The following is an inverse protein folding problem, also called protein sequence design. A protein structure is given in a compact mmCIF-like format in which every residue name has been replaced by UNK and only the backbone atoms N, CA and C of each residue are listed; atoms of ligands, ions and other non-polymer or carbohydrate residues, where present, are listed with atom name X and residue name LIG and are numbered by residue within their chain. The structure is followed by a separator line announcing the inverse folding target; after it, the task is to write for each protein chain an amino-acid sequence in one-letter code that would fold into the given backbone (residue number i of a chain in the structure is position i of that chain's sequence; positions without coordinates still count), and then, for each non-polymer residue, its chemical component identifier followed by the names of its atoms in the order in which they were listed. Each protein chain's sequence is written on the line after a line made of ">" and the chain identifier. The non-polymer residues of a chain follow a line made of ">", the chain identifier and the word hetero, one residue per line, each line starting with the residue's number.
data_IF_314471331133
#
_entry.id   IF_314471331133
#
_cell.length_a   1.000
_cell.length_b   1.000
_cell.length_c   1.000
_cell.angle_alpha   90.00
_cell.angle_beta   90.00
_cell.angle_gamma   90.00
#
_symmetry.space_group_name_H-M   'P 1'
#
loop_
_entity.id
_entity.type
_entity.pdbx_description
1 polymer ?
#
# COMPACT_ATOMS: atom_id res chain seq x y z
N UNK A 1 4.33 -7.72 -30.75
CA UNK A 1 3.07 -6.66 -30.33
C UNK A 1 3.47 -5.40 -30.02
N UNK A 2 2.43 -4.35 -30.84
CA UNK A 2 2.92 -2.90 -30.42
C UNK A 2 2.03 -2.50 -29.14
N UNK A 3 2.50 -1.50 -28.31
CA UNK A 3 1.62 -0.80 -27.43
C UNK A 3 1.07 0.34 -27.86
N UNK A 4 -0.12 -0.06 -27.90
CA UNK A 4 -0.93 1.25 -28.20
C UNK A 4 -0.86 2.91 -27.95
N UNK A 5 -0.80 2.50 -26.29
CA UNK A 5 -0.57 3.52 -25.82
C UNK A 5 0.84 4.87 -25.62
N UNK A 6 2.30 3.52 -25.88
CA UNK A 6 3.28 4.10 -26.22
C UNK A 6 4.26 4.00 -27.58
N UNK A 7 3.70 3.02 -28.22
CA UNK A 7 4.33 2.43 -29.35
C UNK A 7 5.43 1.14 -29.07
N UNK A 8 5.77 0.57 -27.57
CA UNK A 8 6.99 0.06 -27.50
C UNK A 8 6.23 -1.58 -28.24
N UNK A 9 7.65 -2.31 -28.83
CA UNK A 9 7.26 -3.11 -29.61
C UNK A 9 7.97 -4.57 -28.35
N UNK A 10 7.04 -5.43 -28.32
CA UNK A 10 7.02 -6.24 -27.25
C UNK A 10 7.06 -7.88 -28.32
N UNK A 11 7.94 -8.78 -27.91
CA UNK A 11 8.35 -10.28 -28.41
C UNK A 11 6.70 -11.39 -28.60
N UNK A 12 5.87 -10.92 -27.58
CA UNK A 12 5.02 -11.69 -27.11
C UNK A 12 3.80 -11.02 -26.79
N UNK A 13 2.39 -11.85 -27.08
CA UNK A 13 1.62 -11.45 -26.91
C UNK A 13 1.21 -11.38 -24.85
N UNK A 14 1.38 -12.36 -24.37
CA UNK A 14 1.62 -12.59 -22.53
C UNK A 14 2.62 -11.41 -22.08
N UNK A 15 3.49 -10.55 -22.95
CA UNK A 15 4.32 -9.36 -22.70
C UNK A 15 3.92 -8.33 -22.45
N UNK A 16 2.81 -8.26 -23.72
CA UNK A 16 2.13 -7.15 -23.92
C UNK A 16 0.99 -6.90 -23.09
N UNK A 17 0.38 -7.93 -22.72
CA UNK A 17 -0.38 -7.56 -21.42
C UNK A 17 -0.07 -7.71 -20.30
N UNK A 18 1.17 -8.16 -19.84
CA UNK A 18 1.58 -7.38 -18.59
C UNK A 18 2.23 -5.88 -18.99
N UNK A 19 3.17 -5.39 -19.96
CA UNK A 19 3.60 -4.56 -19.90
C UNK A 19 2.51 -3.29 -20.17
N UNK A 20 0.98 -3.11 -20.76
CA UNK A 20 0.13 -2.87 -20.11
C UNK A 20 -0.55 -2.99 -18.70
N UNK A 21 -0.45 -3.96 -18.45
CA UNK A 21 -1.38 -4.03 -16.93
C UNK A 21 -0.03 -3.61 -15.90
N UNK A 22 1.42 -3.22 -16.56
CA UNK A 22 2.26 -2.53 -15.57
C UNK A 22 2.52 -1.52 -15.22
N UNK A 23 2.10 -0.52 -16.77
CA UNK A 23 2.92 0.67 -17.22
C UNK A 23 1.24 1.59 -17.57
N UNK A 24 0.68 1.17 -17.67
CA UNK A 24 -1.10 1.55 -18.46
C UNK A 24 -2.17 1.16 -17.71
N UNK A 25 -2.27 0.28 -16.89
CA UNK A 25 -3.38 0.35 -16.03
C UNK A 25 -3.32 1.45 -15.00
N UNK A 26 -4.12 1.93 -15.36
CA UNK A 26 -4.45 3.43 -14.86
C UNK A 26 -5.77 2.74 -14.51
N UNK A 27 -6.26 2.10 -13.48
CA UNK A 27 -7.56 1.49 -12.75
C UNK A 27 -8.62 2.83 -13.11
N UNK A 28 -9.93 3.07 -13.77
CA UNK A 28 -10.55 4.08 -13.38
C UNK A 28 -11.00 3.85 -12.17
N UNK A 29 -10.23 4.39 -10.78
CA UNK A 29 -11.07 4.52 -9.74
C UNK A 29 -11.97 5.46 -9.39
N UNK A 30 -13.53 4.89 -10.01
CA UNK A 30 -14.74 5.73 -9.84
C UNK A 30 -14.64 5.83 -8.34
N UNK A 31 -14.43 7.37 -8.50
CA UNK A 31 -14.97 8.20 -7.49
C UNK A 31 -15.27 9.68 -8.03
N UNK A 32 -16.72 9.75 -7.48
CA UNK A 32 -17.38 11.26 -7.42
C UNK A 32 -16.99 11.85 -6.50
N UNK A 33 -16.40 12.79 -6.87
CA UNK A 33 -15.91 14.47 -6.08
C UNK A 33 -14.76 14.42 -5.97
N UNK A 34 -13.48 15.10 -7.26
CA UNK A 34 -12.78 16.34 -7.51
C UNK A 34 -12.16 16.34 -8.42
N UNK A 35 -12.10 16.96 -9.35
CA UNK A 35 -11.72 17.53 -10.80
C UNK A 35 -10.19 17.10 -10.38
N UNK A 36 -9.56 16.29 -10.81
CA UNK A 36 -8.13 16.63 -11.64
C UNK A 36 -7.72 15.03 -12.01
N UNK A 37 -7.31 15.29 -13.39
CA UNK A 37 -7.08 13.79 -14.33
C UNK A 37 -5.97 13.16 -13.50
N UNK A 38 -6.70 12.94 -12.36
CA UNK A 38 -5.65 11.14 -11.33
C UNK A 38 -5.45 10.35 -12.21
N UNK A 39 -5.63 9.79 -13.55
CA UNK A 39 -4.58 8.58 -14.44
C UNK A 39 -3.27 9.55 -14.99
N UNK A 40 -3.29 11.03 -15.38
CA UNK A 40 -1.97 11.56 -16.11
C UNK A 40 -1.29 12.01 -14.82
N UNK A 41 -1.71 12.31 -13.80
CA UNK A 41 -0.84 12.83 -12.53
C UNK A 41 0.04 11.29 -12.18
N UNK A 42 -0.74 10.43 -12.06
CA UNK A 42 -0.25 9.03 -11.94
C UNK A 42 1.23 8.73 -12.54
N UNK A 43 0.57 8.80 -13.60
CA UNK A 43 1.57 8.52 -14.91
C UNK A 43 2.82 9.35 -14.94
N UNK A 44 2.86 10.57 -14.46
CA UNK A 44 3.77 11.61 -14.67
C UNK A 44 4.64 10.99 -13.25
N UNK A 45 4.16 10.78 -12.14
CA UNK A 45 4.72 10.29 -10.74
C UNK A 45 5.26 9.20 -11.19
N UNK A 46 5.27 7.66 -11.71
CA UNK A 46 5.40 6.86 -12.50
C UNK A 46 6.70 7.28 -13.08
N UNK A 47 6.71 8.43 -14.16
CA UNK A 47 7.68 8.76 -14.89
C UNK A 47 8.97 9.17 -13.60
N UNK A 48 8.85 9.68 -13.31
CA UNK A 48 9.44 10.63 -12.24
C UNK A 48 10.20 9.77 -11.49
N UNK A 49 9.19 7.98 -11.11
CA UNK A 49 10.15 7.25 -10.13
C UNK A 49 10.95 6.94 -10.53
N UNK A 50 10.80 6.44 -12.25
CA UNK A 50 11.72 5.64 -13.10
C UNK A 50 12.88 6.05 -13.38
N UNK A 51 12.78 7.32 -13.22
CA UNK A 51 13.56 8.61 -13.95
C UNK A 51 14.92 8.61 -12.48
N UNK A 52 14.36 8.99 -11.68
CA UNK A 52 14.85 9.63 -10.37
C UNK A 52 15.01 8.72 -9.14
N UNK A 53 14.34 7.56 -8.93
CA UNK A 53 13.51 6.55 -7.91
C UNK A 53 13.58 6.86 -6.69
N UNK A 54 12.98 8.21 -6.46
CA UNK A 54 12.38 8.60 -5.79
C UNK A 54 11.27 9.95 -5.69
N UNK A 55 10.43 10.35 -5.21
CA UNK A 55 9.35 11.61 -5.58
C UNK A 55 9.68 12.09 -4.20
N UNK A 56 9.84 13.49 -4.40
CA UNK A 56 10.09 14.64 -3.40
C UNK A 56 8.61 14.94 -3.42
N UNK A 57 8.67 15.74 -1.94
CA UNK A 57 7.43 17.19 -1.69
C UNK A 57 7.85 17.81 -2.17
N UNK A 58 7.27 19.07 -2.62
CA UNK A 58 7.15 20.35 -3.17
C UNK A 58 7.11 21.40 -1.87
N UNK A 59 6.36 20.90 -0.75
CA UNK A 59 6.04 22.14 0.32
C UNK A 59 7.83 22.71 0.66
N UNK A 60 7.97 23.41 0.73
CA UNK A 60 9.02 24.60 1.73
C UNK A 60 9.27 23.73 2.97
N UNK A 61 8.39 23.85 3.55
CA UNK A 61 8.54 23.35 5.16
C UNK A 61 8.63 21.42 5.05
N UNK A 62 8.91 20.91 3.95
CA UNK A 62 8.98 19.35 3.94
C UNK A 62 9.76 18.56 2.53
N UNK A 63 11.13 18.20 3.53
CA UNK A 63 12.20 17.49 3.07
C UNK A 63 11.62 15.95 2.67
N UNK A 64 10.47 15.34 2.80
CA UNK A 64 10.15 13.83 2.38
C UNK A 64 10.44 13.53 1.13
N UNK A 65 10.43 12.14 1.63
CA UNK A 65 10.84 11.38 -0.30
C UNK A 65 10.66 10.02 -0.36
N UNK A 66 9.98 9.85 -1.34
CA UNK A 66 9.49 8.60 -1.28
C UNK A 66 9.73 7.73 -2.37
N UNK A 67 9.66 6.32 -2.31
CA UNK A 67 9.88 5.18 -3.41
C UNK A 67 8.92 5.01 -3.63
N UNK A 68 7.34 5.23 -3.55
CA UNK A 68 6.24 4.40 -3.70
C UNK A 68 4.91 5.81 -3.90
N UNK A 69 4.66 5.73 -5.04
CA UNK A 69 3.75 6.38 -5.29
C UNK A 69 2.58 6.30 -4.54
N UNK A 70 1.85 5.22 -4.10
CA UNK A 70 0.83 5.56 -2.85
C UNK A 70 1.59 6.19 -1.68
N UNK A 71 2.76 6.42 -1.29
CA UNK A 71 3.57 7.05 0.02
C UNK A 71 3.17 8.31 -0.34
N UNK A 72 3.97 8.43 -1.23
CA UNK A 72 3.74 10.33 -2.34
C UNK A 72 2.40 10.81 -1.56
N UNK A 73 0.96 10.12 -2.63
CA UNK A 73 0.23 10.83 -2.26
C UNK A 73 -0.22 10.83 -0.79
N UNK A 74 -0.38 9.41 -0.19
CA UNK A 74 -0.73 9.64 1.01
C UNK A 74 0.40 10.81 1.80
N UNK A 75 1.32 11.04 1.51
CA UNK A 75 1.96 11.74 2.34
C UNK A 75 1.37 13.77 1.92
N UNK A 76 1.21 13.81 0.50
CA UNK A 76 1.00 15.34 -0.51
C UNK A 76 -0.71 15.19 0.84
N UNK A 77 -1.52 14.56 1.25
CA UNK A 77 -2.81 14.65 1.48
C UNK A 77 -2.54 15.11 2.67
N UNK A 78 -1.80 14.84 3.79
CA UNK A 78 -1.45 15.10 4.98
C UNK A 78 -0.72 16.21 5.41
N UNK A 79 -0.02 16.37 4.55
CA UNK A 79 1.63 17.55 4.65
C UNK A 79 0.73 18.86 5.11
N UNK A 80 1.29 19.39 5.94
CA UNK A 80 1.36 20.85 6.08
C UNK A 80 -0.41 21.35 6.32
N UNK A 81 -1.25 19.86 6.82
CA UNK A 81 -2.31 20.19 7.21
C UNK A 81 -2.67 20.34 8.80
N UNK A 82 -3.16 21.00 9.41
CA UNK A 82 -3.39 21.27 10.55
C UNK A 82 -4.41 20.10 11.51
N UNK A 83 -3.86 20.25 12.97
CA UNK A 83 -4.29 19.19 13.53
C UNK A 83 -6.00 18.69 13.63
N UNK A 84 -6.72 19.86 13.10
CA UNK A 84 -8.12 20.11 12.98
C UNK A 84 -8.43 19.29 11.60
N UNK A 85 -7.95 19.60 10.88
CA UNK A 85 -7.80 19.38 9.36
C UNK A 85 -7.84 17.38 8.96
N UNK A 86 -6.67 17.73 10.06
CA UNK A 86 -6.58 15.94 9.96
C UNK A 86 -7.30 15.29 11.23
N UNK A 87 -8.17 15.77 11.96
CA UNK A 87 -9.21 14.87 12.27
C UNK A 87 -10.33 15.12 11.64
N UNK A 88 -10.50 16.34 10.88
CA UNK A 88 -11.30 15.67 9.71
C UNK A 88 -11.21 14.92 9.04
N UNK A 89 -10.01 14.09 8.58
CA UNK A 89 -9.77 13.38 7.59
C UNK A 89 -9.98 12.15 8.59
N UNK A 90 -10.15 11.70 9.31
CA UNK A 90 -10.49 10.71 10.29
C UNK A 90 -12.08 9.82 10.26
N UNK A 91 -12.09 8.91 9.33
CA UNK A 91 -13.24 7.72 9.50
C UNK A 91 -13.75 7.33 10.75
N UNK A 92 -14.86 7.58 11.36
CA UNK A 92 -15.46 7.22 12.34
C UNK A 92 -16.40 5.75 11.99
N UNK A 93 -15.84 5.14 13.05
CA UNK A 93 -16.60 4.12 13.25
C UNK A 93 -18.40 4.35 13.14
N UNK A 94 -18.84 3.46 12.64
CA UNK A 94 -20.42 3.99 13.24
C UNK A 94 -21.17 2.95 14.03
N UNK A 95 -20.81 2.15 14.26
CA UNK A 95 -21.03 1.30 15.28
C UNK A 95 -20.86 1.80 17.18
N UNK A 96 -19.27 2.36 16.92
CA UNK A 96 -18.87 2.49 18.43
C UNK A 96 -17.90 3.86 18.27
N UNK A 97 -17.99 4.85 17.24
CA UNK A 97 -17.63 6.13 17.40
C UNK A 97 -16.42 6.04 17.22
N UNK A 98 -15.37 4.89 17.32
CA UNK A 98 -14.20 5.56 17.27
C UNK A 98 -13.24 5.76 16.38
N UNK A 99 -12.43 6.75 16.25
CA UNK A 99 -11.46 7.46 14.74
C UNK A 99 -10.54 6.41 14.81
N UNK A 100 -10.71 6.40 13.25
CA UNK A 100 -9.67 5.56 12.16
C UNK A 100 -8.74 6.76 11.09
N UNK A 101 -7.56 6.51 11.35
CA UNK A 101 -6.46 6.97 10.21
C UNK A 101 -6.60 6.97 9.08
N UNK A 102 -7.48 5.52 8.72
CA UNK A 102 -7.65 4.95 6.99
C UNK A 102 -8.82 3.65 6.96
N UNK A 103 -8.98 3.72 5.56
CA UNK A 103 -10.36 3.25 5.53
C UNK A 103 -9.89 1.77 5.62
N UNK A 104 -8.50 0.83 5.61
CA UNK A 104 -8.11 -0.72 5.73
C UNK A 104 -7.75 -0.51 7.06
N UNK A 105 -7.84 0.28 8.46
CA UNK A 105 -8.10 0.15 9.61
C UNK A 105 -9.37 0.13 9.91
N UNK A 106 -10.25 1.01 9.57
CA UNK A 106 -11.31 0.81 10.06
C UNK A 106 -12.68 -0.26 9.28
N UNK A 107 -11.89 -0.89 8.68
CA UNK A 107 -12.57 -1.96 7.73
C UNK A 107 -11.89 -3.18 8.20
N UNK A 108 -10.81 -3.14 9.12
CA UNK A 108 -10.02 -4.31 10.11
C UNK A 108 -10.98 -4.21 11.30
N UNK A 109 -10.82 -3.01 12.12
CA UNK A 109 -11.96 -3.02 13.12
C UNK A 109 -13.24 -3.26 12.93
N UNK A 110 -13.99 -2.97 11.61
CA UNK A 110 -15.60 -3.89 11.28
C UNK A 110 -15.43 -5.04 11.42
N UNK A 111 -14.21 -5.75 10.86
CA UNK A 111 -14.26 -7.01 11.20
C UNK A 111 -14.08 -8.21 12.65
N UNK A 112 -13.18 -7.16 13.07
CA UNK A 112 -12.46 -7.92 14.69
C UNK A 112 -13.72 -8.22 15.16
N UNK A 113 -14.32 -6.60 15.53
CA UNK A 113 -15.19 -6.01 16.32
C UNK A 113 -16.51 -6.05 16.62
N UNK A 114 -17.02 -5.48 14.72
CA UNK A 114 -18.52 -5.95 14.34
C UNK A 114 -18.74 -6.63 13.30
N UNK A 115 -17.78 -7.96 13.19
CA UNK A 115 -18.02 -8.87 12.27
C UNK A 115 -19.65 -9.59 12.60
N UNK A 116 -19.44 -9.89 11.40
CA UNK A 116 -21.33 -11.20 11.73
C UNK A 116 -20.67 -11.89 12.95
N UNK A 117 -21.07 -11.43 14.25
CA UNK A 117 -21.42 -12.59 14.67
C UNK A 117 -21.82 -14.34 14.40
N UNK A 118 -21.17 -15.00 14.27
CA UNK A 118 -21.24 -16.42 13.58
C UNK A 118 -22.72 -16.80 14.84
N UNK A 119 -24.44 -16.98 13.95
CA UNK A 119 -24.93 -17.27 14.72
C UNK A 119 -24.88 -18.71 15.55
N UNK A 120 -24.43 -18.63 16.77
CA UNK A 120 -24.03 -19.91 17.61
C UNK A 120 -24.47 -19.06 18.77
N UNK A 121 -25.79 -19.41 19.46
CA UNK A 121 -26.41 -18.80 20.82
C UNK A 121 -25.68 -19.29 22.07
N UNK A 122 -25.30 -18.58 22.85
CA UNK A 122 -25.41 -18.62 24.39
C UNK A 122 -24.15 -19.19 24.85
N UNK A 123 -23.46 -19.71 25.88
CA UNK A 123 -23.42 -18.62 27.16
C UNK A 123 -22.08 -18.69 27.56
N UNK A 124 -21.42 -17.70 28.73
CA UNK A 124 -20.77 -16.99 29.42
C UNK A 124 -19.00 -16.39 29.43
N UNK A 125 -19.52 -15.04 29.99
CA UNK A 125 -18.65 -14.21 30.81
C UNK A 125 -17.37 -14.89 31.00
N UNK A 126 -16.87 -13.94 31.71
CA UNK A 126 -15.12 -13.38 31.47
C UNK A 126 -14.06 -13.70 31.78
N UNK A 127 -12.82 -13.20 32.13
CA UNK A 127 -11.87 -13.23 32.01
C UNK A 127 -10.61 -14.44 31.76
N UNK A 128 -9.73 -14.08 31.87
CA UNK A 128 -8.05 -14.54 32.05
C UNK A 128 -6.97 -13.68 31.47
N UNK A 129 -6.42 -12.69 32.19
CA UNK A 129 -5.57 -12.39 32.48
C UNK A 129 -4.53 -13.72 31.88
N UNK A 130 -3.31 -14.05 31.44
CA UNK A 130 -2.34 -14.54 31.67
C UNK A 130 -1.10 -14.40 30.96
N UNK A 131 -0.33 -13.69 30.43
CA UNK A 131 1.03 -13.97 29.83
C UNK A 131 1.69 -15.25 29.97
N UNK A 132 1.71 -15.96 28.76
CA UNK A 132 2.99 -16.73 28.49
C UNK A 132 4.10 -16.57 28.18
N UNK A 133 5.33 -16.04 28.44
CA UNK A 133 6.47 -16.35 27.91
C UNK A 133 6.62 -17.02 26.78
N UNK A 134 6.87 -16.66 25.42
CA UNK A 134 7.91 -17.29 24.51
C UNK A 134 9.10 -16.87 24.57
N UNK A 135 10.14 -16.82 24.68
CA UNK A 135 11.57 -16.35 24.76
C UNK A 135 11.97 -16.93 23.60
N UNK A 136 12.45 -16.04 22.03
CA UNK A 136 13.28 -16.77 21.14
C UNK A 136 14.91 -15.89 21.22
N UNK A 137 15.36 -16.89 21.72
CA UNK A 137 16.84 -16.83 21.14
C UNK A 137 17.50 -17.63 20.26
N UNK A 138 17.51 -17.33 19.32
CA UNK A 138 18.95 -16.72 18.80
C UNK A 138 18.97 -16.15 17.69
N UNK A 139 19.29 -14.96 17.31
CA UNK A 139 19.63 -14.28 15.93
C UNK A 139 20.02 -15.28 14.58
N UNK A 140 19.39 -15.04 13.52
CA UNK A 140 19.59 -15.92 12.78
C UNK A 140 18.43 -15.11 11.25
N UNK A 141 18.68 -14.26 10.71
CA UNK A 141 18.15 -13.46 9.50
C UNK A 141 17.99 -14.96 8.77
N UNK A 142 16.73 -15.55 8.53
CA UNK A 142 16.23 -16.36 7.61
C UNK A 142 16.49 -15.96 6.15
N UNK A 143 17.39 -16.52 5.18
CA UNK A 143 17.40 -16.30 4.47
C UNK A 143 16.83 -16.63 3.09
N UNK A 144 16.02 -15.50 2.13
CA UNK A 144 15.37 -15.68 0.95
C UNK A 144 15.33 -16.68 -0.18
N UNK A 145 14.92 -17.45 -0.63
CA UNK A 145 15.24 -18.40 -1.35
C UNK A 145 16.13 -17.81 -2.58
N UNK A 146 15.69 -16.72 -3.53
CA UNK A 146 16.30 -16.15 -4.11
C UNK A 146 17.47 -15.78 -3.98
N UNK A 147 18.14 -15.32 -2.78
CA UNK A 147 19.30 -14.86 -2.29
C UNK A 147 20.24 -16.87 -2.71
N UNK A 148 19.69 -17.61 -1.81
CA UNK A 148 20.58 -18.96 -1.71
C UNK A 148 20.65 -19.14 -3.62
N UNK A 149 19.66 -19.22 -4.60
CA UNK A 149 19.95 -19.74 -5.66
C UNK A 149 21.07 -19.04 -5.85
N UNK A 150 21.24 -17.75 -5.75
CA UNK A 150 22.22 -16.45 -6.68
C UNK A 150 23.36 -17.18 -5.80
N UNK A 151 23.19 -17.49 -4.98
CA UNK A 151 24.74 -17.46 -4.14
C UNK A 151 25.13 -18.96 -5.10
N UNK A 152 24.51 -20.34 -5.40
CA UNK A 152 25.13 -21.21 -5.95
C UNK A 152 25.00 -20.94 -7.58
N UNK A 153 24.19 -19.76 -7.92
CA UNK A 153 25.00 -19.78 -9.47
C UNK A 153 26.35 -18.76 -9.16
N UNK A 154 26.49 -18.48 -8.61
CA UNK A 154 28.09 -17.80 -8.48
C UNK A 154 29.09 -18.05 -8.64
N UNK A 155 28.64 -19.63 -7.60
CA UNK A 155 29.68 -20.91 -7.30
C UNK A 155 30.33 -21.63 -8.40
N UNK A 156 29.00 -21.71 -9.37
CA UNK A 156 29.15 -22.69 -10.52
C UNK A 156 30.28 -21.57 -11.93
N UNK A 157 30.26 -20.56 -11.32
CA UNK A 157 31.20 -19.47 -12.26
C UNK A 157 32.65 -19.15 -12.24
N UNK A 158 32.99 -19.92 -10.62
CA UNK A 158 34.34 -20.44 -10.61
C UNK A 158 35.74 -21.49 -10.51
#
# INVERSE_FOLDING_TARGET
>A
FTCHHCGKQLRSLAGMKYHVMANHNSLPILKAGDEIDEPSERERLRTVLKRLGKLRCMRESCSSSFTSIMGYLYHVRKCGKGAAELEEMTLKCHHCGKPYKSKAGLAYHLRSEHGPISFFPESGQPECLKEMSLEPKSGGRVQRRSAKIAVYHLQELA
#
